data_IF_732126140672
#
_entry.id   IF_732126140672
#
_cell.length_a   1.000
_cell.length_b   1.000
_cell.length_c   1.000
_cell.angle_alpha   90.00
_cell.angle_beta   90.00
_cell.angle_gamma   90.00
#
_symmetry.space_group_name_H-M   'P 1'
#
loop_
_entity.id
_entity.type
_entity.pdbx_description
1 polymer ?
#
# COMPACT_ATOMS: atom_id res chain seq x y z
N UNK A 1 -18.11 4.83 46.43
CA UNK A 1 -18.79 5.13 45.02
C UNK A 1 -18.20 5.04 43.54
N UNK A 2 -17.09 4.18 43.28
CA UNK A 2 -16.10 4.41 42.10
C UNK A 2 -17.06 4.47 40.45
N UNK A 3 -16.50 5.87 39.93
CA UNK A 3 -16.66 5.96 38.78
C UNK A 3 -16.34 4.90 37.63
N UNK A 4 -16.82 4.57 36.68
CA UNK A 4 -16.60 3.88 35.45
C UNK A 4 -16.50 4.71 34.68
N UNK A 5 -14.96 4.56 34.19
CA UNK A 5 -14.72 4.85 32.65
C UNK A 5 -14.65 3.83 31.82
N UNK A 6 -15.32 4.94 31.23
CA UNK A 6 -15.62 4.94 29.32
C UNK A 6 -14.75 4.20 28.62
N UNK A 7 -14.14 3.11 28.47
CA UNK A 7 -13.31 2.91 26.98
C UNK A 7 -13.93 3.90 26.31
N UNK A 8 -13.35 4.44 25.29
CA UNK A 8 -13.68 5.22 24.26
C UNK A 8 -12.56 4.49 22.97
N UNK A 9 -13.00 3.61 22.36
CA UNK A 9 -12.79 2.55 21.01
C UNK A 9 -12.34 3.39 20.03
N UNK A 10 -11.15 3.52 19.63
CA UNK A 10 -10.73 3.91 18.12
C UNK A 10 -11.38 3.93 17.09
N UNK A 11 -11.81 4.86 15.95
CA UNK A 11 -12.17 4.15 14.90
C UNK A 11 -11.36 3.67 14.18
N UNK A 12 -12.22 2.20 13.48
CA UNK A 12 -11.14 1.44 12.39
C UNK A 12 -10.58 2.19 11.50
N UNK A 13 -9.40 2.45 11.21
CA UNK A 13 -8.64 2.90 10.20
C UNK A 13 -9.40 2.21 8.58
N UNK A 14 -9.42 2.95 7.94
CA UNK A 14 -10.49 2.59 6.31
C UNK A 14 -8.66 1.89 6.26
N UNK A 15 -8.40 0.59 6.05
CA UNK A 15 -7.86 -0.06 4.55
C UNK A 15 -8.42 0.00 4.17
N UNK A 16 -7.58 0.74 2.52
CA UNK A 16 -7.84 0.19 1.55
C UNK A 16 -8.24 -0.96 1.13
N UNK A 17 -9.72 -0.94 0.81
CA UNK A 17 -9.82 -2.23 0.14
C UNK A 17 -9.53 -2.25 -1.46
N UNK A 18 -8.74 -3.49 -1.62
CA UNK A 18 -7.73 -3.37 -2.50
C UNK A 18 -8.70 -4.26 -3.59
N UNK A 19 -9.90 -4.75 -3.62
CA UNK A 19 -10.68 -5.49 -4.18
C UNK A 19 -11.26 -5.38 -5.43
N UNK A 20 -11.35 -3.38 -6.12
CA UNK A 20 -11.93 -3.42 -7.31
C UNK A 20 -11.14 -2.54 -8.38
N UNK A 21 -10.61 -3.28 -9.38
CA UNK A 21 -10.20 -2.49 -10.61
C UNK A 21 -9.66 -3.66 -11.48
N UNK A 22 -10.71 -4.03 -12.07
CA UNK A 22 -10.47 -5.20 -13.40
C UNK A 22 -11.81 -5.19 -13.95
N UNK A 23 -12.20 -4.82 -15.27
CA UNK A 23 -11.10 -4.61 -16.60
C UNK A 23 -11.81 -4.24 -17.37
N UNK A 24 -11.19 -3.20 -18.38
CA UNK A 24 -12.17 -3.10 -19.65
C UNK A 24 -10.85 -2.20 -20.61
N UNK A 25 -10.61 -2.96 -21.55
CA UNK A 25 -9.32 -2.87 -23.27
C UNK A 25 -9.96 -2.23 -24.35
N UNK A 26 -9.79 -0.82 -24.18
CA UNK A 26 -9.77 -0.10 -25.67
C UNK A 26 -8.61 0.06 -26.21
N UNK A 27 -8.28 0.24 -27.00
CA UNK A 27 -7.15 0.43 -27.60
C UNK A 27 -6.77 1.83 -28.04
N UNK A 28 -5.65 2.88 -28.11
CA UNK A 28 -5.09 4.10 -28.55
C UNK A 28 -4.16 3.84 -29.44
N UNK A 29 -4.15 5.04 -30.48
CA UNK A 29 -3.06 4.71 -31.46
C UNK A 29 -2.03 5.27 -30.92
N UNK A 30 -0.71 5.60 -31.74
CA UNK A 30 0.88 6.03 -31.21
C UNK A 30 1.31 6.91 -31.16
N UNK A 31 1.63 7.39 -29.91
CA UNK A 31 2.43 8.70 -29.83
C UNK A 31 3.76 9.30 -30.60
N UNK A 32 4.62 10.67 -30.97
CA UNK A 32 5.33 10.84 -31.42
C UNK A 32 6.61 11.10 -30.34
N UNK A 33 7.63 10.28 -30.89
CA UNK A 33 9.20 10.18 -30.39
C UNK A 33 9.30 11.10 -29.38
N UNK A 34 10.51 10.50 -27.94
CA UNK A 34 10.47 11.37 -27.07
C UNK A 34 11.42 12.93 -26.87
N UNK A 35 11.56 14.00 -26.76
CA UNK A 35 12.71 14.54 -26.60
C UNK A 35 13.57 14.55 -25.14
N UNK A 36 14.99 14.84 -24.90
CA UNK A 36 15.26 14.29 -24.21
C UNK A 36 15.62 15.37 -22.69
N UNK A 37 14.96 15.39 -21.24
CA UNK A 37 15.08 16.04 -20.62
C UNK A 37 14.82 15.72 -19.30
N UNK A 38 16.48 15.81 -18.55
CA UNK A 38 16.73 16.26 -17.56
C UNK A 38 15.78 15.96 -16.06
N UNK A 39 16.35 14.62 -15.24
CA UNK A 39 15.88 14.22 -13.84
C UNK A 39 16.10 15.19 -13.05
N UNK A 40 15.14 15.63 -11.68
CA UNK A 40 15.09 16.12 -11.02
C UNK A 40 14.75 15.20 -9.43
N UNK A 41 15.91 14.71 -8.88
CA UNK A 41 16.02 13.40 -7.63
C UNK A 41 15.13 13.86 -7.11
N UNK A 42 14.59 13.03 -5.98
CA UNK A 42 13.74 12.96 -4.93
C UNK A 42 14.81 13.28 -3.68
N UNK A 43 14.58 14.21 -3.04
CA UNK A 43 15.36 14.95 -2.32
C UNK A 43 15.10 14.04 -0.78
N UNK A 44 16.00 13.48 -0.76
CA UNK A 44 15.98 12.13 0.31
C UNK A 44 16.88 13.11 1.76
N UNK A 45 15.76 13.48 2.62
CA UNK A 45 16.36 13.78 3.99
C UNK A 45 17.08 12.54 4.56
N UNK A 46 18.39 12.63 4.76
CA UNK A 46 19.42 11.89 5.27
C UNK A 46 19.25 12.53 6.87
N UNK A 47 18.98 11.46 7.63
CA UNK A 47 19.20 12.15 9.06
C UNK A 47 20.02 10.53 9.61
N UNK A 48 20.83 10.81 9.64
CA UNK A 48 22.26 9.91 10.35
C UNK A 48 22.11 9.87 11.76
N UNK A 49 21.53 8.34 12.49
CA UNK A 49 21.50 7.41 13.54
C UNK A 49 23.14 6.50 13.81
N UNK A 50 23.41 6.66 15.00
CA UNK A 50 24.72 5.64 15.21
C UNK A 50 23.67 4.64 15.90
N UNK A 51 24.73 3.70 15.10
CA UNK A 51 24.63 1.77 15.71
C UNK A 51 25.52 1.76 16.99
N UNK A 52 24.55 1.08 17.38
CA UNK A 52 24.99 0.18 18.81
C UNK A 52 25.76 -1.08 18.93
N UNK A 53 27.09 -1.10 18.67
CA UNK A 53 28.88 -1.98 18.99
C UNK A 53 27.84 -2.76 20.24
N UNK A 54 27.91 -3.79 19.84
CA UNK A 54 28.60 -5.48 20.67
C UNK A 54 28.01 -6.50 20.18
N UNK A 55 29.05 -7.49 20.57
CA UNK A 55 28.50 -9.35 20.13
C UNK A 55 28.46 -10.05 21.26
N UNK A 56 27.47 -11.11 20.15
CA UNK A 56 27.47 -12.62 20.88
C UNK A 56 27.75 -13.49 20.13
N UNK A 57 28.69 -14.20 20.75
CA UNK A 57 29.74 -14.99 20.11
C UNK A 57 28.55 -16.55 20.15
N UNK A 58 28.55 -17.69 19.54
CA UNK A 58 27.95 -18.58 20.05
C UNK A 58 28.83 -19.93 19.06
N UNK A 59 29.54 -20.87 19.81
CA UNK A 59 30.47 -21.52 18.63
C UNK A 59 29.47 -22.99 18.12
N UNK A 60 29.55 -23.81 17.08
CA UNK A 60 28.63 -24.94 16.52
C UNK A 60 28.73 -25.70 17.60
N UNK A 61 27.65 -27.05 17.19
CA UNK A 61 27.70 -28.32 17.14
C UNK A 61 26.66 -29.11 16.06
N UNK A 62 27.39 -29.86 15.17
CA UNK A 62 26.67 -30.89 14.79
C UNK A 62 27.67 -32.06 14.53
N UNK A 63 27.59 -33.60 14.39
CA UNK A 63 27.12 -34.11 13.91
C UNK A 63 25.74 -35.26 14.02
N UNK A 64 25.23 -35.45 12.96
CA UNK A 64 24.57 -36.84 12.61
C UNK A 64 24.77 -38.28 12.33
N UNK A 65 24.79 -39.19 12.54
CA UNK A 65 23.99 -39.97 11.64
C UNK A 65 23.28 -41.00 11.67
N UNK A 66 22.24 -41.36 10.37
CA UNK A 66 21.89 -42.19 10.13
C UNK A 66 21.41 -43.62 10.81
N UNK A 67 20.22 -44.56 10.39
CA UNK A 67 19.78 -45.39 9.92
C UNK A 67 18.50 -45.60 10.05
N UNK A 68 18.32 -46.10 8.63
CA UNK A 68 17.36 -47.40 8.12
C UNK A 68 15.70 -47.17 7.82
N UNK A 69 15.29 -47.94 6.75
CA UNK A 69 14.13 -47.89 6.31
C UNK A 69 13.29 -49.37 6.79
N UNK A 70 12.27 -50.08 6.43
CA UNK A 70 11.46 -49.90 5.81
C UNK A 70 9.84 -49.52 5.92
N UNK A 71 9.02 -49.41 4.47
CA UNK A 71 7.64 -49.71 4.33
C UNK A 71 7.42 -51.52 4.11
N UNK A 72 5.90 -51.46 4.38
CA UNK A 72 5.00 -51.34 3.13
C UNK A 72 3.32 -52.08 3.78
N UNK A 73 2.20 -52.22 2.65
CA UNK A 73 0.71 -52.10 3.55
C UNK A 73 -0.12 -53.69 2.78
N UNK A 74 -1.24 -53.57 2.41
CA UNK A 74 -2.47 -53.10 2.50
C UNK A 74 -3.99 -53.47 3.42
N UNK A 75 -5.21 -53.37 3.57
CA UNK A 75 -6.37 -53.80 3.76
C UNK A 75 -7.37 -52.79 3.05
N UNK A 76 -8.44 -52.95 2.53
CA UNK A 76 -9.64 -52.36 2.26
C UNK A 76 -10.10 -54.18 1.53
N UNK A 77 -11.19 -54.70 2.16
CA UNK A 77 -13.00 -53.58 1.34
C UNK A 77 -14.42 -53.63 2.14
N UNK A 78 -15.13 -52.86 1.97
CA UNK A 78 -16.69 -52.55 1.80
C UNK A 78 -17.40 -54.17 2.01
N UNK A 79 -18.69 -53.82 2.40
CA UNK A 79 -19.75 -52.81 2.24
C UNK A 79 -20.76 -52.12 2.89
N UNK A 80 -21.57 -51.55 2.76
CA UNK A 80 -22.97 -51.50 2.30
C UNK A 80 -23.47 -50.08 2.12
N UNK A 81 -24.29 -49.71 1.23
CA UNK A 81 -25.21 -48.80 1.24
C UNK A 81 -26.46 -49.09 1.06
N UNK A 82 -27.74 -48.70 0.64
CA UNK A 82 -28.18 -47.10 0.26
C UNK A 82 -28.78 -46.64 1.44
N UNK A 83 -29.32 -45.33 0.96
CA UNK A 83 -29.94 -44.64 -0.44
C UNK A 83 -30.43 -43.44 -0.13
N UNK A 84 -30.02 -42.60 -1.43
CA UNK A 84 -30.91 -41.22 -1.33
C UNK A 84 -31.32 -40.28 -1.06
N UNK A 85 -30.81 -39.24 -0.83
CA UNK A 85 -32.03 -38.42 -1.74
C UNK A 85 -31.55 -36.52 -1.53
N UNK A 86 -31.77 -35.88 -2.58
CA UNK A 86 -31.74 -34.72 -2.62
C UNK A 86 -30.10 -33.77 -2.63
N UNK A 87 -30.07 -33.33 -3.99
CA UNK A 87 -29.45 -32.11 -4.28
C UNK A 87 -29.80 -30.63 -3.83
N UNK A 88 -29.19 -29.76 -3.15
CA UNK A 88 -29.30 -28.48 -3.14
C UNK A 88 -28.37 -27.58 -3.67
N UNK A 89 -28.29 -27.05 -4.73
CA UNK A 89 -26.96 -25.85 -5.31
C UNK A 89 -26.94 -24.71 -5.01
N UNK A 90 -26.76 -24.29 -3.39
CA UNK A 90 -26.90 -23.21 -2.73
C UNK A 90 -25.89 -22.89 -1.63
N UNK A 91 -24.54 -23.68 -2.19
CA UNK A 91 -23.61 -22.75 -1.08
C UNK A 91 -22.50 -22.08 -1.52
N UNK A 92 -22.83 -21.12 -2.78
CA UNK A 92 -21.12 -21.04 -3.18
C UNK A 92 -20.92 -18.87 -2.57
N UNK A 93 -21.05 -19.00 -1.23
CA UNK A 93 -20.98 -17.68 -1.05
C UNK A 93 -19.24 -17.71 0.86
N UNK A 94 -19.32 -18.62 1.06
CA UNK A 94 -18.48 -18.20 2.07
C UNK A 94 -16.93 -18.12 2.38
N UNK A 95 -16.91 -18.49 0.99
CA UNK A 95 -15.05 -18.54 0.57
C UNK A 95 -14.21 -17.51 0.08
N UNK A 96 -15.05 -16.99 -0.99
CA UNK A 96 -14.53 -15.60 -1.77
C UNK A 96 -14.61 -14.60 -1.26
N UNK A 97 -15.24 -14.33 0.29
CA UNK A 97 -15.19 -12.88 0.96
C UNK A 97 -14.04 -13.35 2.04
N UNK A 98 -14.11 -14.38 2.86
CA UNK A 98 -12.84 -14.95 3.42
C UNK A 98 -11.66 -14.99 3.02
N UNK A 99 -11.23 -15.33 1.49
CA UNK A 99 -10.04 -14.86 0.57
C UNK A 99 -9.71 -14.12 0.23
N UNK A 100 -11.18 -12.56 0.46
CA UNK A 100 -10.26 -11.29 0.32
C UNK A 100 -9.34 -10.67 1.21
N UNK A 101 -10.62 -10.83 2.61
CA UNK A 101 -9.82 -10.71 3.73
C UNK A 101 -8.72 -11.18 4.56
N UNK A 102 -8.68 -12.30 4.23
CA UNK A 102 -6.64 -12.58 4.26
C UNK A 102 -6.06 -12.02 3.23
N UNK A 103 -6.29 -12.19 2.19
CA UNK A 103 -5.33 -11.36 1.10
C UNK A 103 -5.07 -9.91 1.42
N UNK A 104 -5.98 -9.48 2.35
CA UNK A 104 -5.85 -7.82 3.24
C UNK A 104 -4.97 -8.03 4.14
N UNK A 105 -5.24 -9.01 4.80
CA UNK A 105 -4.83 -9.19 6.05
C UNK A 105 -3.08 -9.05 5.66
N UNK A 106 -2.95 -9.91 4.62
CA UNK A 106 -1.46 -10.06 4.62
C UNK A 106 -0.84 -8.83 3.48
N UNK A 107 -1.41 -8.21 3.10
CA UNK A 107 -0.65 -7.23 2.46
C UNK A 107 -0.53 -5.99 3.18
N UNK A 108 -1.54 -5.58 4.40
CA UNK A 108 -1.45 -5.27 5.82
C UNK A 108 -0.25 -4.86 6.59
N UNK A 109 -0.11 -6.97 6.73
CA UNK A 109 0.97 -6.97 7.24
C UNK A 109 2.76 -7.08 6.65
N UNK A 110 2.22 -7.02 5.24
CA UNK A 110 3.32 -6.98 4.14
C UNK A 110 4.04 -5.29 4.29
N UNK A 111 2.98 -4.04 4.21
CA UNK A 111 3.46 -2.88 4.47
C UNK A 111 3.84 -2.79 5.90
N UNK A 112 3.40 -3.45 6.77
CA UNK A 112 4.10 -2.83 8.37
C UNK A 112 5.38 -3.34 8.45
N UNK A 113 5.44 -4.37 8.38
CA UNK A 113 6.93 -5.59 8.35
C UNK A 113 7.93 -4.57 7.18
N UNK A 114 7.28 -4.35 5.44
CA UNK A 114 8.38 -3.25 5.14
C UNK A 114 9.16 -2.20 5.39
N UNK A 115 8.03 -1.82 6.18
CA UNK A 115 7.98 -0.28 6.48
C UNK A 115 9.10 -0.02 7.80
N UNK A 116 8.90 -1.22 8.71
CA UNK A 116 9.93 -1.44 9.89
C UNK A 116 11.37 -1.85 9.18
N UNK A 117 11.45 -2.58 8.76
CA UNK A 117 12.69 -3.77 8.55
C UNK A 117 13.09 -3.39 7.22
N UNK A 118 12.82 -2.71 5.88
CA UNK A 118 12.95 -2.54 4.31
C UNK A 118 12.27 -3.67 4.10
N UNK A 119 12.13 -3.28 2.61
CA UNK A 119 11.87 -4.67 1.77
C UNK A 119 12.78 -5.82 2.29
N UNK A 120 14.20 -5.68 1.83
CA UNK A 120 14.99 -6.77 1.31
C UNK A 120 14.74 -7.06 3.43
N UNK A 121 14.88 -6.55 4.17
CA UNK A 121 14.79 -7.07 5.26
C UNK A 121 13.95 -8.56 5.62
N UNK A 122 12.71 -8.22 5.15
CA UNK A 122 11.78 -9.16 5.38
C UNK A 122 11.43 -10.66 4.54
N UNK A 123 11.26 -11.57 4.91
CA UNK A 123 11.20 -13.02 4.40
C UNK A 123 9.29 -13.22 4.28
N UNK A 124 8.61 -13.32 2.90
CA UNK A 124 7.64 -13.64 2.59
C UNK A 124 6.85 -14.71 4.07
N UNK A 125 7.50 -15.27 4.55
CA UNK A 125 7.29 -16.49 5.87
C UNK A 125 6.66 -15.95 6.79
N UNK A 126 7.89 -14.66 7.31
CA UNK A 126 7.10 -14.24 8.23
C UNK A 126 5.81 -12.84 8.42
N UNK A 127 5.60 -12.50 6.84
CA UNK A 127 4.32 -12.04 6.82
C UNK A 127 3.23 -12.85 7.26
N UNK A 128 3.19 -14.16 6.27
CA UNK A 128 2.64 -15.54 6.34
C UNK A 128 2.52 -15.29 8.26
N UNK A 129 3.44 -15.67 8.96
CA UNK A 129 3.50 -15.79 10.52
C UNK A 129 2.66 -14.87 10.98
N UNK A 130 2.95 -13.79 10.49
CA UNK A 130 2.53 -12.27 11.00
C UNK A 130 1.01 -12.37 11.19
N UNK A 131 0.30 -13.03 9.90
CA UNK A 131 -1.12 -13.06 9.87
C UNK A 131 -1.95 -14.73 10.02
N UNK A 132 -0.79 -15.26 10.74
CA UNK A 132 -1.58 -16.42 11.23
C UNK A 132 -1.14 -17.95 10.07
N UNK A 133 -1.00 -17.73 9.01
CA UNK A 133 -0.45 -18.35 7.64
C UNK A 133 0.78 -18.61 7.62
N UNK A 134 1.01 -20.41 7.73
CA UNK A 134 2.27 -21.12 8.20
C UNK A 134 2.52 -21.90 6.77
N UNK A 135 3.66 -21.70 6.67
CA UNK A 135 4.44 -22.83 5.21
C UNK A 135 3.81 -22.21 3.76
N UNK A 136 3.63 -23.26 3.25
CA UNK A 136 3.12 -23.19 1.64
C UNK A 136 2.00 -22.41 1.30
N UNK A 137 1.06 -22.19 2.29
CA UNK A 137 0.05 -21.42 2.49
C UNK A 137 0.01 -20.01 2.33
N UNK A 138 0.78 -19.27 2.23
CA UNK A 138 1.12 -17.90 1.68
C UNK A 138 1.18 -17.89 -0.01
N UNK A 139 1.89 -19.10 -0.60
CA UNK A 139 1.83 -18.83 -1.61
C UNK A 139 0.22 -19.06 -2.76
N UNK A 140 -0.56 -19.43 -1.72
CA UNK A 140 -1.60 -19.33 -2.67
C UNK A 140 -2.76 -17.93 -2.63
N UNK A 141 -1.53 -16.97 -1.73
CA UNK A 141 -2.23 -15.65 -2.00
C UNK A 141 -1.54 -14.66 -3.00
N UNK A 142 -0.22 -15.23 -2.79
CA UNK A 142 1.09 -14.34 -3.59
C UNK A 142 1.64 -15.00 -3.90
N UNK A 143 2.44 -14.83 -5.33
CA UNK A 143 3.61 -16.00 -5.88
C UNK A 143 4.62 -15.43 -5.12
N UNK A 144 5.31 -14.21 -4.81
CA UNK A 144 6.08 -13.85 -4.35
C UNK A 144 6.03 -12.71 -3.05
N UNK A 145 7.33 -12.44 -2.50
CA UNK A 145 7.57 -10.90 -1.90
C UNK A 145 7.24 -9.85 -2.79
N UNK A 146 7.66 -10.07 -4.03
CA UNK A 146 8.08 -8.87 -5.34
C UNK A 146 6.59 -8.77 -5.52
N UNK A 147 5.78 -9.59 -5.61
CA UNK A 147 4.30 -9.71 -6.17
C UNK A 147 3.54 -8.58 -5.16
N UNK A 148 3.87 -9.14 -3.81
CA UNK A 148 3.25 -8.00 -2.53
C UNK A 148 3.94 -6.41 -2.54
N UNK A 149 4.91 -6.48 -2.92
CA UNK A 149 5.39 -4.93 -3.00
C UNK A 149 4.84 -4.58 -4.67
N UNK A 150 4.45 -5.07 -5.34
CA UNK A 150 4.38 -4.68 -6.77
C UNK A 150 2.73 -3.97 -6.35
N UNK A 151 1.94 -5.33 -5.80
CA UNK A 151 0.79 -4.59 -5.62
C UNK A 151 0.24 -3.48 -4.31
N UNK A 152 1.21 -3.53 -3.29
CA UNK A 152 0.87 -2.17 -2.34
C UNK A 152 1.61 -0.89 -3.42
N UNK A 153 2.38 -0.70 -4.16
CA UNK A 153 2.75 0.57 -4.68
C UNK A 153 2.15 0.75 -6.15
N UNK A 154 2.05 -0.40 -6.85
CA UNK A 154 1.15 -0.41 -8.30
C UNK A 154 -0.36 0.18 -7.37
N UNK A 155 -0.60 -0.50 -6.64
CA UNK A 155 -2.30 -0.51 -5.95
C UNK A 155 -2.90 0.52 -5.41
N UNK A 156 -2.00 1.24 -4.74
CA UNK A 156 -1.73 2.93 -4.08
C UNK A 156 -1.55 4.16 -5.26
N UNK A 157 -0.90 3.67 -6.47
CA UNK A 157 -0.82 4.66 -7.09
C UNK A 157 -1.92 4.63 -8.06
N UNK A 158 -2.34 3.63 -8.41
CA UNK A 158 -3.62 3.63 -9.00
C UNK A 158 -4.83 4.11 -8.49
N UNK A 159 -4.99 3.92 -7.13
CA UNK A 159 -6.01 4.20 -6.05
C UNK A 159 -6.02 5.89 -6.13
N UNK A 160 -5.02 6.35 -5.66
CA UNK A 160 -4.64 8.01 -5.79
C UNK A 160 -4.98 8.83 -7.01
N UNK A 161 -4.54 7.90 -7.87
CA UNK A 161 -5.26 8.56 -9.36
C UNK A 161 -6.30 8.44 -9.67
N UNK A 162 -7.26 7.15 -9.43
CA UNK A 162 -8.65 7.23 -9.63
C UNK A 162 -9.25 7.85 -9.07
N UNK A 163 -8.66 8.12 -7.81
CA UNK A 163 -9.35 8.70 -6.86
C UNK A 163 -9.52 10.40 -7.21
N UNK A 164 -8.11 11.37 -7.36
CA UNK A 164 -8.22 12.68 -8.32
C UNK A 164 -9.08 12.67 -9.32
N UNK A 165 -9.02 11.74 -9.95
CA UNK A 165 -10.16 11.37 -11.34
C UNK A 165 -11.70 11.38 -11.50
N UNK A 166 -12.08 10.69 -10.16
CA UNK A 166 -13.27 11.00 -9.72
C UNK A 166 -13.53 12.45 -8.87
N UNK A 167 -13.35 13.25 -8.83
CA UNK A 167 -12.72 14.54 -7.77
C UNK A 167 -13.63 15.36 -9.11
N UNK A 168 -12.35 14.95 -10.06
CA UNK A 168 -12.83 16.16 -11.16
C UNK A 168 -13.38 16.35 -12.38
N UNK A 169 -14.20 14.48 -12.45
CA UNK A 169 -15.42 13.89 -13.04
C UNK A 169 -16.70 14.72 -12.80
N UNK A 170 -16.52 15.43 -11.80
CA UNK A 170 -17.99 16.28 -10.86
C UNK A 170 -18.01 17.41 -11.69
N UNK A 171 -16.81 17.83 -12.32
CA UNK A 171 -16.46 19.55 -12.59
C UNK A 171 -16.99 20.41 -11.80
N UNK A 172 -16.28 19.98 -10.56
CA UNK A 172 -16.13 21.13 -9.61
C UNK A 172 -15.55 22.27 -9.94
N UNK A 173 -15.91 23.74 -9.22
CA UNK A 173 -14.81 24.87 -9.29
C UNK A 173 -13.40 24.51 -8.66
N UNK A 174 -12.66 25.50 -8.56
CA UNK A 174 -10.87 25.07 -8.38
C UNK A 174 -10.53 25.45 -7.32
N UNK A 175 -11.37 25.92 -6.62
CA UNK A 175 -11.13 26.08 -5.61
C UNK A 175 -11.84 24.37 -4.36
N UNK A 176 -12.79 24.30 -4.85
CA UNK A 176 -13.44 22.71 -4.45
C UNK A 176 -13.21 21.47 -5.00
N UNK A 177 -12.55 21.89 -5.92
CA UNK A 177 -11.50 20.20 -6.55
C UNK A 177 -10.21 20.39 -5.50
N UNK A 178 -9.52 21.41 -5.01
CA UNK A 178 -8.22 21.57 -4.80
C UNK A 178 -8.58 21.06 -3.24
N UNK A 179 -9.77 21.59 -2.45
CA UNK A 179 -10.32 21.10 -1.16
C UNK A 179 -10.60 19.34 -1.11
N UNK A 180 -11.55 19.16 -2.05
CA UNK A 180 -11.42 17.53 -2.57
C UNK A 180 -9.88 16.61 -2.26
N UNK A 181 -9.04 17.32 -3.30
CA UNK A 181 -7.88 16.60 -3.33
C UNK A 181 -7.14 17.13 -2.19
N UNK A 182 -6.92 17.62 -1.68
CA UNK A 182 -6.17 18.16 -0.33
C UNK A 182 -6.23 16.96 0.67
N UNK A 183 -8.01 17.04 1.05
CA UNK A 183 -8.85 16.67 2.09
C UNK A 183 -8.54 14.88 1.65
N UNK A 184 -8.20 14.62 0.52
CA UNK A 184 -7.79 12.44 -0.02
C UNK A 184 -6.77 12.84 0.05
N UNK A 185 -5.77 13.37 -0.43
CA UNK A 185 -4.72 13.17 0.01
C UNK A 185 -3.68 13.04 1.80
N UNK A 186 -4.28 14.13 2.51
CA UNK A 186 -4.53 13.95 3.61
C UNK A 186 -5.01 12.60 4.39
N UNK A 187 -5.93 12.08 4.04
CA UNK A 187 -6.43 10.84 4.47
C UNK A 187 -6.15 9.56 4.63
N UNK A 188 -5.50 9.99 3.07
CA UNK A 188 -4.39 8.79 2.73
C UNK A 188 -3.04 8.86 3.35
N UNK A 189 -1.91 9.79 3.53
CA UNK A 189 -1.10 10.29 3.99
C UNK A 189 -1.31 9.99 5.97
N UNK A 190 -2.56 10.05 6.26
CA UNK A 190 -2.35 9.72 7.79
C UNK A 190 -2.74 8.58 7.90
N UNK A 191 -3.43 7.52 7.58
CA UNK A 191 -4.04 6.54 7.60
C UNK A 191 -3.09 5.35 6.98
N UNK A 192 -2.05 5.73 6.05
CA UNK A 192 -1.59 4.56 5.05
C UNK A 192 0.04 5.21 5.39
N UNK A 193 0.78 5.64 6.80
CA UNK A 193 2.31 6.43 7.03
C UNK A 193 3.55 5.07 6.00
N UNK A 194 2.77 3.63 6.77
CA UNK A 194 3.65 2.84 5.97
C UNK A 194 3.82 2.76 4.08
N UNK A 195 2.99 3.15 3.88
CA UNK A 195 2.92 2.93 2.17
C UNK A 195 4.24 4.25 1.60
N UNK A 196 3.80 5.10 1.96
CA UNK A 196 5.05 6.23 1.98
C UNK A 196 6.55 6.15 2.34
N UNK A 197 6.40 5.43 3.44
CA UNK A 197 8.07 5.05 3.75
C UNK A 197 8.31 3.65 2.62
N UNK A 198 7.64 2.93 2.61
CA UNK A 198 8.03 1.78 1.57
C UNK A 198 8.19 2.19 -0.17
N UNK A 199 7.41 3.86 -0.46
CA UNK A 199 7.87 4.16 -1.34
C UNK A 199 8.47 4.71 -1.84
N UNK A 200 9.32 5.85 -0.51
CA UNK A 200 10.20 6.54 -0.66
C UNK A 200 11.87 6.22 -0.55
N UNK A 201 11.60 4.39 -0.07
CA UNK A 201 12.82 3.24 0.82
C UNK A 201 12.57 2.34 -0.63
N UNK A 202 11.60 1.67 -0.95
CA UNK A 202 12.19 0.47 -1.76
C UNK A 202 11.39 0.40 -3.11
N UNK A 203 10.81 1.65 -3.80
CA UNK A 203 10.46 1.83 -4.82
C UNK A 203 11.73 1.17 -5.81
N UNK A 204 12.77 1.05 -6.22
CA UNK A 204 13.52 0.66 -6.74
C UNK A 204 13.76 -0.87 -6.73
N UNK A 205 13.04 -1.38 -5.96
CA UNK A 205 12.83 -3.06 -5.65
C UNK A 205 12.00 -3.37 -6.29
N UNK A 206 11.44 -2.51 -6.74
CA UNK A 206 10.01 -3.42 -7.92
C UNK A 206 10.42 -4.01 -9.50
N UNK A 207 10.04 -4.85 -9.89
CA UNK A 207 10.65 -5.16 -11.40
C UNK A 207 10.41 -4.23 -12.07
N UNK A 208 11.65 -3.61 -12.77
CA UNK A 208 11.49 -2.33 -13.79
C UNK A 208 10.13 -1.98 -14.43
N UNK A 209 9.43 -2.76 -15.25
CA UNK A 209 8.21 -2.42 -15.50
C UNK A 209 7.11 -1.68 -14.63
N UNK A 210 7.22 -2.48 -13.44
CA UNK A 210 5.89 -1.98 -12.12
C UNK A 210 6.42 -0.72 -11.85
N UNK A 211 8.17 -0.14 -11.37
CA UNK A 211 8.96 0.63 -11.10
C UNK A 211 8.08 1.87 -12.62
N UNK A 212 8.12 1.53 -13.42
CA UNK A 212 8.00 2.25 -14.77
C UNK A 212 6.59 3.10 -14.36
N UNK A 213 5.41 1.89 -14.39
CA UNK A 213 3.85 2.13 -14.09
C UNK A 213 3.83 3.46 -12.80
N UNK A 214 4.42 2.42 -11.85
CA UNK A 214 4.44 3.52 -10.59
C UNK A 214 4.55 4.90 -11.16
N UNK A 215 5.62 5.52 -11.16
CA UNK A 215 6.34 6.49 -11.82
C UNK A 215 5.11 6.80 -12.97
N UNK A 216 4.80 6.71 -13.82
CA UNK A 216 3.74 7.09 -14.58
C UNK A 216 2.57 7.50 -14.32
N UNK A 217 2.21 6.52 -13.14
CA UNK A 217 0.65 6.61 -12.64
C UNK A 217 0.90 8.06 -11.72
N UNK A 218 2.31 8.27 -10.69
CA UNK A 218 2.16 9.21 -10.05
C UNK A 218 2.92 10.37 -11.09
N UNK A 219 2.91 10.56 -11.66
CA UNK A 219 3.24 11.69 -13.12
C UNK A 219 1.57 12.53 -13.10
N UNK A 220 1.06 11.28 -13.75
CA UNK A 220 -0.44 11.50 -13.76
C UNK A 220 -1.33 12.02 -12.86
N UNK A 221 -1.03 12.01 -11.77
CA UNK A 221 -1.44 12.06 -10.52
C UNK A 221 -1.18 13.87 -10.29
N UNK A 222 -0.10 13.98 -10.49
CA UNK A 222 0.78 15.43 -10.11
C UNK A 222 0.18 16.23 -11.21
N UNK A 223 0.17 15.72 -12.60
CA UNK A 223 -0.87 16.81 -13.92
C UNK A 223 -2.40 17.35 -13.21
N UNK A 224 -2.51 16.44 -12.41
CA UNK A 224 -4.11 16.45 -12.44
C UNK A 224 -4.04 17.57 -11.23
N UNK A 225 -3.09 18.07 -9.93
CA UNK A 225 -3.26 18.84 -8.96
C UNK A 225 -2.85 19.80 -10.08
N UNK A 226 -1.59 20.23 -11.05
CA UNK A 226 -1.18 21.14 -12.20
C UNK A 226 -2.23 21.53 -12.49
N UNK A 227 -3.34 21.02 -13.11
CA UNK A 227 -4.21 21.79 -13.80
C UNK A 227 -5.00 22.44 -13.04
N UNK A 228 -5.15 21.93 -11.63
CA UNK A 228 -6.35 22.75 -10.60
C UNK A 228 -5.55 23.61 -10.18
N UNK A 229 -4.59 23.77 -9.82
CA UNK A 229 -3.81 24.99 -9.38
C UNK A 229 -3.49 26.01 -10.44
N UNK A 230 -3.26 25.75 -11.90
CA UNK A 230 -3.62 26.62 -12.72
C UNK A 230 -5.22 27.29 -13.14
N UNK A 231 -6.25 26.47 -13.21
CA UNK A 231 -7.42 26.87 -13.04
C UNK A 231 -7.94 27.86 -11.82
N UNK A 232 -7.00 27.91 -10.51
CA UNK A 232 -7.21 28.28 -9.18
C UNK A 232 -6.58 29.53 -9.46
N UNK A 233 -5.01 29.63 -9.89
CA UNK A 233 -4.57 31.00 -10.29
C UNK A 233 -3.88 30.46 -11.60
N UNK A 234 -4.66 31.39 -12.63
CA UNK A 234 -4.29 31.10 -13.90
C UNK A 234 -2.88 32.30 -14.50
N UNK A 235 -2.30 32.98 -13.34
CA UNK A 235 -0.64 33.34 -13.81
C UNK A 235 0.07 32.63 -13.26
N UNK A 236 -0.16 30.94 -12.83
CA UNK A 236 1.06 30.42 -12.42
C UNK A 236 1.41 29.48 -13.95
N UNK A 237 2.29 29.51 -13.89
CA UNK A 237 3.40 28.86 -15.12
C UNK A 237 3.02 27.09 -15.09
N UNK A 238 3.26 26.39 -16.15
CA UNK A 238 3.38 25.12 -15.76
C UNK A 238 4.16 24.49 -14.70
N UNK A 239 5.62 24.90 -14.98
CA UNK A 239 6.52 24.29 -13.94
C UNK A 239 6.56 25.05 -12.76
N UNK A 240 5.48 26.20 -12.18
CA UNK A 240 5.71 26.81 -10.98
C UNK A 240 4.27 26.09 -10.21
N UNK A 241 3.25 25.74 -11.10
CA UNK A 241 2.14 24.83 -10.49
C UNK A 241 2.54 23.55 -10.19
N UNK A 242 3.64 22.87 -10.59
CA UNK A 242 4.31 21.81 -10.28
C UNK A 242 5.24 21.61 -9.03
N UNK A 243 6.46 22.49 -9.56
CA UNK A 243 6.40 23.12 -7.66
C UNK A 243 5.93 23.00 -6.67
N UNK A 244 4.94 24.16 -6.45
CA UNK A 244 3.44 23.87 -5.86
C UNK A 244 2.93 22.30 -5.34
N UNK A 245 2.58 22.11 -6.40
CA UNK A 245 2.18 20.52 -6.17
C UNK A 245 3.26 19.61 -4.99
N UNK A 246 4.07 19.67 -5.96
CA UNK A 246 5.17 19.39 -5.15
C UNK A 246 5.71 19.22 -3.66
N UNK A 247 5.48 20.42 -3.33
CA UNK A 247 5.45 21.11 -1.94
C UNK A 247 4.74 21.04 -1.24
N UNK A 248 3.78 20.74 -1.32
CA UNK A 248 2.22 20.36 -0.99
C UNK A 248 2.18 18.72 -0.74
N UNK A 249 2.72 17.86 -1.41
CA UNK A 249 2.67 16.70 -1.12
C UNK A 249 4.16 16.61 -0.65
N UNK A 250 5.15 17.03 -0.34
CA UNK A 250 6.19 17.15 0.24
C UNK A 250 5.82 17.44 2.03
N UNK A 251 4.96 18.43 2.09
CA UNK A 251 3.79 18.92 3.38
C UNK A 251 3.42 17.43 3.56
N UNK A 252 2.47 17.05 2.99
CA UNK A 252 1.37 16.34 3.57
C UNK A 252 2.03 14.60 3.69
N UNK A 253 3.02 14.10 2.72
CA UNK A 253 4.03 12.83 3.22
C UNK A 253 5.07 13.21 4.15
N UNK A 254 5.15 14.19 4.99
CA UNK A 254 6.02 14.29 6.05
C UNK A 254 5.51 13.36 7.23
N UNK A 255 4.37 13.00 7.27
CA UNK A 255 3.47 12.04 8.27
C UNK A 255 4.23 10.64 8.80
N UNK A 256 5.07 10.36 8.54
CA UNK A 256 5.91 9.33 8.76
C UNK A 256 7.07 9.58 9.86
N UNK A 257 7.04 11.03 9.90
CA UNK A 257 8.05 11.60 10.95
C UNK A 257 7.44 12.16 11.79
N UNK A 258 6.12 12.22 11.91
CA UNK A 258 5.14 12.54 13.09
C UNK A 258 4.20 11.63 13.33
N UNK A 259 4.21 10.22 13.55
CA UNK A 259 3.47 9.26 13.19
C UNK A 259 4.03 8.89 15.00
N UNK A 260 3.00 8.48 15.45
CA UNK A 260 2.53 8.49 17.35
C UNK A 260 3.03 9.34 17.94
N UNK A 261 3.32 10.95 17.45
CA UNK A 261 3.20 11.72 18.72
C UNK A 261 2.38 12.71 18.54
N UNK A 262 0.99 12.80 17.99
CA UNK A 262 0.19 13.68 17.71
C UNK A 262 -1.13 12.90 17.04
N UNK A 263 -2.71 13.00 18.33
CA UNK A 263 -3.48 12.83 17.72
C UNK A 263 -3.92 12.59 16.06
N UNK A 264 -4.04 11.47 15.25
CA UNK A 264 -4.42 11.28 13.56
C UNK A 264 -5.27 12.75 13.41
N UNK A 265 -6.34 13.00 13.91
CA UNK A 265 -6.97 13.97 13.85
C UNK A 265 -6.81 15.66 14.00
N UNK A 266 -6.01 15.81 15.15
CA UNK A 266 -5.13 16.94 14.84
C UNK A 266 -4.18 17.06 14.10
N UNK A 267 -3.61 15.88 13.14
CA UNK A 267 -2.58 15.87 12.34
C UNK A 267 -3.25 15.99 10.86
N UNK A 268 -4.25 15.85 10.72
CA UNK A 268 -5.09 15.85 9.54
C UNK A 268 -5.64 17.02 9.21
N UNK A 269 -6.04 18.15 10.69
CA UNK A 269 -6.46 19.21 10.18
C UNK A 269 -5.51 19.77 9.91
N UNK A 270 -4.27 19.73 10.92
CA UNK A 270 -3.22 20.99 10.54
C UNK A 270 -2.58 20.91 8.87
N UNK A 271 -2.60 19.69 8.48
CA UNK A 271 -1.77 19.20 7.46
C UNK A 271 -2.92 20.06 6.18
N UNK A 272 -4.07 19.97 6.36
CA UNK A 272 -5.20 20.07 5.20
C UNK A 272 -5.12 21.85 5.35
N UNK A 273 -5.22 22.19 6.87
CA UNK A 273 -5.16 23.65 6.44
C UNK A 273 -3.45 24.40 5.83
N UNK A 274 -2.46 23.69 6.45
CA UNK A 274 -1.41 24.35 5.73
C UNK A 274 -1.23 24.07 4.12
N UNK A 275 -1.70 23.01 3.66
CA UNK A 275 -1.53 22.47 2.44
C UNK A 275 -2.61 23.69 1.28
N UNK A 276 -3.75 23.95 1.86
CA UNK A 276 -4.99 24.63 1.30
C UNK A 276 -4.13 26.05 1.40
N UNK A 277 -3.56 26.16 2.42
CA UNK A 277 -2.70 27.86 2.29
C UNK A 277 -1.72 27.80 1.66
N UNK A 278 -0.69 26.80 1.45
CA UNK A 278 0.39 26.88 0.56
C UNK A 278 -0.02 26.23 -0.69
N UNK A 279 -1.23 26.16 -1.42
CA UNK A 279 -1.82 25.74 -2.49
C UNK A 279 -2.43 27.64 -3.03
N UNK A 280 -2.74 28.29 -2.22
CA UNK A 280 -3.36 29.65 -2.22
C UNK A 280 -2.46 31.15 -1.85
N UNK A 281 -0.85 30.61 -1.60
CA UNK A 281 -0.25 31.58 -1.20
C UNK A 281 0.28 32.27 -2.84
#
# INVERSE_FOLDING_TARGET
MPSRATRVTPPAGLAPTFSDAATSTAATPPAPAPEPHTTPAAVALDATRPAPTSPVTVPPSTPEPDADQPAAPPARPDPARPDQTNADPTAAAPVRRARSGRRDDLLQAAARLFAERGFRGVGIEQIGAAVGIRGPGIYRHFASKDAMLTELLVGISQHLLHGAQTVLSADPSAADALDRLVRRHVEFAVGNPDLIVIHDRDLHSLPAPDEHEVRRLQRAYVELWVGVLRRLRPELTAPAARVRAHAIFGLINSTPHSSGALDPAVRATTLHAMATAAATA
#
